data_IF_002471468291
#
_entry.id   IF_002471468291
#
_cell.length_a   1.000
_cell.length_b   1.000
_cell.length_c   1.000
_cell.angle_alpha   90.00
_cell.angle_beta   90.00
_cell.angle_gamma   90.00
#
_symmetry.space_group_name_H-M   'P 1'
#
loop_
_entity.id
_entity.type
_entity.pdbx_description
1 polymer ?
#
# COMPACT_ATOMS: atom_id res chain seq x y z
N UNK A 1 -10.83 -17.87 -12.62
CA UNK A 1 -10.07 -19.10 -12.49
C UNK A 1 -10.38 -19.98 -11.07
N UNK A 2 -11.75 -20.81 -11.17
CA UNK A 2 -11.71 -21.26 -9.64
C UNK A 2 -10.52 -22.60 -9.68
N UNK A 3 -9.47 -22.62 -8.68
CA UNK A 3 -8.73 -23.57 -8.75
C UNK A 3 -9.64 -24.71 -7.34
N UNK A 4 -10.14 -25.29 -8.59
CA UNK A 4 -10.96 -27.03 -7.74
C UNK A 4 -10.16 -27.66 -7.41
N UNK A 5 -9.52 -27.55 -5.98
CA UNK A 5 -9.28 -28.61 -5.11
C UNK A 5 -9.69 -30.29 -5.53
N UNK A 6 -8.86 -30.72 -6.76
CA UNK A 6 -9.50 -31.85 -6.74
C UNK A 6 -8.58 -33.02 -5.86
N UNK A 7 -9.71 -33.25 -4.98
CA UNK A 7 -8.80 -34.10 -3.13
C UNK A 7 -9.96 -35.87 -4.14
N UNK A 8 -8.72 -36.18 -4.55
CA UNK A 8 -8.89 -37.99 -4.76
C UNK A 8 -9.19 -38.51 -3.74
N UNK A 9 -9.70 -39.49 -4.05
CA UNK A 9 -10.31 -40.80 -2.96
C UNK A 9 -8.91 -41.23 -2.28
N UNK A 10 -7.91 -41.12 -2.73
CA UNK A 10 -6.49 -41.88 -1.85
C UNK A 10 -6.13 -40.56 -1.07
N UNK A 11 -6.17 -39.67 -1.69
CA UNK A 11 -5.66 -38.16 -0.57
C UNK A 11 -6.74 -37.89 0.69
N UNK A 12 -8.25 -38.18 0.46
CA UNK A 12 -9.13 -38.22 1.24
C UNK A 12 -8.87 -38.79 2.44
N UNK A 13 -9.00 -40.73 2.12
CA UNK A 13 -8.52 -41.58 2.70
C UNK A 13 -7.25 -41.38 3.66
N UNK A 14 -6.19 -40.86 3.00
CA UNK A 14 -5.34 -40.62 3.73
C UNK A 14 -5.29 -39.49 5.23
N UNK A 15 -6.26 -38.21 4.75
CA UNK A 15 -6.39 -37.40 5.74
C UNK A 15 -7.64 -37.45 6.53
N UNK A 16 -8.06 -38.94 6.23
CA UNK A 16 -9.34 -38.93 7.54
C UNK A 16 -8.81 -39.09 8.99
N UNK A 17 -7.51 -39.33 8.92
CA UNK A 17 -7.40 -40.02 10.67
C UNK A 17 -6.50 -38.45 11.05
N UNK A 18 -7.46 -38.06 11.96
CA UNK A 18 -7.23 -36.91 13.08
C UNK A 18 -5.82 -36.59 13.21
N UNK A 19 -4.91 -37.82 13.57
CA UNK A 19 -2.94 -37.49 13.86
C UNK A 19 -2.83 -36.88 12.39
N UNK A 20 -2.87 -37.60 11.22
CA UNK A 20 -2.82 -37.17 10.32
C UNK A 20 -2.57 -35.73 9.68
N UNK A 21 -3.44 -35.14 10.31
CA UNK A 21 -4.02 -33.87 9.94
C UNK A 21 -3.20 -33.03 10.64
N UNK A 22 -3.32 -33.57 12.47
CA UNK A 22 -2.38 -32.39 13.06
C UNK A 22 -1.01 -32.51 12.68
N UNK A 23 -0.13 -33.77 12.18
CA UNK A 23 0.87 -33.86 11.84
C UNK A 23 1.18 -32.63 10.17
N UNK A 24 0.53 -32.49 9.51
CA UNK A 24 0.27 -31.21 8.67
C UNK A 24 0.60 -30.12 8.69
N UNK A 25 -0.40 -29.86 9.59
CA UNK A 25 -0.78 -28.71 10.66
C UNK A 25 0.61 -27.86 11.37
N UNK A 26 1.86 -29.15 11.83
CA UNK A 26 2.34 -29.13 12.55
C UNK A 26 3.81 -28.68 11.76
N UNK A 27 3.97 -29.40 10.33
CA UNK A 27 4.93 -29.37 9.29
C UNK A 27 4.62 -28.39 8.41
N UNK A 28 3.13 -27.36 8.59
CA UNK A 28 2.93 -26.50 8.15
C UNK A 28 3.77 -25.08 8.89
N UNK A 29 3.57 -25.32 9.63
CA UNK A 29 4.49 -23.68 10.86
C UNK A 29 5.81 -24.52 10.43
N UNK A 30 6.85 -25.32 10.36
CA UNK A 30 8.36 -25.05 9.89
C UNK A 30 8.06 -26.80 9.24
N UNK A 31 9.72 -26.90 8.87
CA UNK A 31 10.19 -28.62 8.48
C UNK A 31 10.49 -28.61 9.82
N UNK A 32 10.16 -30.49 10.49
CA UNK A 32 10.34 -30.77 11.36
C UNK A 32 10.90 -32.50 11.46
N UNK A 33 11.43 -33.40 12.04
CA UNK A 33 11.95 -34.63 12.24
C UNK A 33 11.21 -35.49 12.42
N UNK A 34 11.00 -36.64 12.08
CA UNK A 34 10.34 -37.85 12.55
C UNK A 34 9.73 -37.59 14.27
N UNK A 35 11.52 -37.97 15.26
CA UNK A 35 11.36 -37.50 16.47
C UNK A 35 11.00 -36.60 16.77
N UNK A 36 11.25 -35.53 16.52
CA UNK A 36 10.07 -34.16 17.05
C UNK A 36 8.72 -34.11 16.74
N UNK A 37 8.47 -34.64 15.46
CA UNK A 37 6.85 -35.02 15.76
C UNK A 37 6.18 -35.97 16.53
N UNK A 38 7.30 -37.16 16.69
CA UNK A 38 7.01 -37.92 17.75
C UNK A 38 6.72 -37.63 19.38
N UNK A 39 7.41 -36.46 19.90
CA UNK A 39 7.94 -35.57 20.72
C UNK A 39 6.62 -35.10 20.99
N UNK A 40 6.21 -34.29 20.19
CA UNK A 40 5.14 -33.33 20.25
C UNK A 40 3.26 -33.93 20.26
N UNK A 41 3.37 -34.80 19.70
CA UNK A 41 2.52 -35.47 19.46
C UNK A 41 2.52 -36.80 19.80
N UNK A 42 2.77 -36.74 21.18
CA UNK A 42 3.18 -38.08 22.09
C UNK A 42 3.09 -39.23 21.55
N UNK A 43 3.77 -39.40 20.42
CA UNK A 43 3.15 -40.90 19.76
C UNK A 43 4.83 -41.53 19.73
N UNK A 44 4.74 -42.73 19.50
CA UNK A 44 5.88 -43.71 19.27
C UNK A 44 6.49 -43.12 17.72
N UNK A 45 7.80 -43.22 17.63
CA UNK A 45 7.98 -42.82 16.37
C UNK A 45 7.92 -43.87 15.27
N UNK A 46 7.44 -45.27 15.38
CA UNK A 46 7.16 -46.08 14.59
C UNK A 46 5.96 -45.57 14.08
N UNK A 47 4.51 -45.21 14.74
CA UNK A 47 3.80 -44.90 14.45
C UNK A 47 3.63 -43.44 13.30
N UNK A 48 4.33 -42.50 14.00
CA UNK A 48 4.68 -41.36 12.82
C UNK A 48 5.24 -41.58 11.88
N UNK A 49 6.27 -42.34 11.84
CA UNK A 49 7.16 -42.99 10.35
C UNK A 49 5.83 -43.71 9.41
N UNK A 50 4.73 -44.53 10.24
CA UNK A 50 3.86 -44.99 9.07
C UNK A 50 2.61 -43.82 8.96
N UNK A 51 2.52 -42.60 9.52
CA UNK A 51 1.91 -41.81 9.22
C UNK A 51 2.07 -40.68 8.20
N UNK A 52 3.75 -40.87 8.12
CA UNK A 52 4.43 -39.87 7.08
C UNK A 52 4.93 -40.75 5.75
N UNK A 53 5.02 -42.06 5.72
CA UNK A 53 4.80 -42.87 4.65
C UNK A 53 3.36 -42.68 3.83
N UNK A 54 2.46 -42.64 4.68
CA UNK A 54 0.85 -42.87 3.90
C UNK A 54 0.42 -41.34 3.54
N UNK A 55 1.13 -40.53 4.01
CA UNK A 55 1.01 -38.82 3.47
C UNK A 55 2.08 -38.39 2.75
N UNK A 56 3.05 -39.07 2.80
CA UNK A 56 4.11 -39.45 1.70
C UNK A 56 3.51 -40.04 0.36
N UNK A 57 2.90 -41.12 0.03
CA UNK A 57 2.08 -41.84 -0.89
C UNK A 57 1.12 -41.01 -1.50
N UNK A 58 0.39 -40.02 -0.93
CA UNK A 58 -0.29 -38.97 -1.65
C UNK A 58 -0.16 -37.65 -2.11
N UNK A 59 1.34 -37.42 -1.74
CA UNK A 59 1.89 -36.08 -2.72
C UNK A 59 2.01 -35.10 -1.58
N UNK A 60 1.36 -35.15 0.01
CA UNK A 60 0.88 -34.73 1.05
C UNK A 60 2.45 -33.45 1.99
N UNK A 61 3.16 -34.68 1.76
CA UNK A 61 4.50 -34.42 2.37
C UNK A 61 5.89 -34.93 1.56
N UNK A 62 7.05 -34.46 1.89
CA UNK A 62 7.92 -34.68 1.43
C UNK A 62 9.13 -34.71 2.36
N UNK A 63 10.28 -36.18 1.82
CA UNK A 63 10.76 -36.31 3.05
C UNK A 63 12.47 -35.29 2.71
N UNK A 64 13.21 -35.01 3.16
CA UNK A 64 14.26 -34.17 2.53
C UNK A 64 15.62 -34.59 2.89
N UNK A 65 15.91 -35.26 2.48
CA UNK A 65 17.81 -35.91 2.15
C UNK A 65 18.69 -34.88 2.11
N UNK A 66 19.50 -34.10 2.94
CA UNK A 66 20.51 -33.08 3.02
C UNK A 66 21.95 -34.04 3.12
N UNK A 67 21.66 -35.37 3.41
CA UNK A 67 22.84 -36.47 3.46
C UNK A 67 23.45 -36.70 4.65
N UNK A 68 22.65 -36.32 5.94
CA UNK A 68 22.64 -36.33 7.30
C UNK A 68 21.65 -37.79 7.74
N UNK A 69 21.95 -38.07 8.42
CA UNK A 69 21.64 -39.06 9.37
C UNK A 69 19.97 -38.99 9.83
N UNK A 70 19.62 -37.72 10.06
CA UNK A 70 18.45 -37.11 10.04
C UNK A 70 17.53 -37.02 9.27
N UNK A 71 16.67 -37.51 8.50
CA UNK A 71 15.40 -36.81 7.70
C UNK A 71 14.67 -35.52 8.29
N UNK A 72 14.66 -34.40 7.55
CA UNK A 72 13.60 -33.40 7.17
C UNK A 72 12.47 -34.34 7.10
N UNK A 73 10.90 -33.43 7.31
CA UNK A 73 9.75 -33.63 7.01
C UNK A 73 9.45 -32.46 6.44
N UNK A 74 8.79 -32.19 5.19
CA UNK A 74 8.24 -30.66 4.72
C UNK A 74 6.78 -30.86 4.03
N UNK A 75 5.81 -30.15 3.86
CA UNK A 75 4.80 -29.79 3.55
C UNK A 75 4.72 -29.61 1.72
N UNK A 76 4.66 -30.52 0.98
CA UNK A 76 4.45 -30.36 -0.68
C UNK A 76 3.49 -29.49 -0.91
N UNK A 77 3.30 -28.71 -1.90
CA UNK A 77 2.45 -27.68 -2.63
C UNK A 77 1.65 -27.81 -2.16
N UNK A 78 0.97 -29.09 -2.90
CA UNK A 78 -0.24 -29.96 -2.68
C UNK A 78 -0.56 -29.76 -1.29
N UNK A 79 -0.15 -30.37 -0.65
CA UNK A 79 -0.32 -30.54 0.71
C UNK A 79 -0.70 -28.70 1.68
N UNK A 80 -0.31 -28.34 0.93
CA UNK A 80 0.28 -26.48 1.37
C UNK A 80 -1.37 -26.40 1.18
N UNK A 81 -1.93 -26.18 -0.09
CA UNK A 81 -2.73 -26.45 -0.35
C UNK A 81 -4.43 -26.46 0.39
N UNK A 82 -4.32 -27.67 0.83
CA UNK A 82 -5.06 -27.85 1.30
C UNK A 82 -5.05 -27.80 2.69
N UNK A 83 -4.54 -27.65 3.14
CA UNK A 83 -4.02 -27.23 4.60
C UNK A 83 -4.30 -25.59 5.06
N UNK A 84 -3.74 -25.06 4.45
CA UNK A 84 -3.71 -23.07 3.77
C UNK A 84 -4.51 -22.96 2.96
N UNK A 85 -5.70 -23.37 2.35
CA UNK A 85 -6.41 -22.84 1.55
C UNK A 85 -6.90 -21.37 1.07
N UNK A 86 -5.67 -20.70 0.90
CA UNK A 86 -5.49 -19.25 0.14
C UNK A 86 -6.15 -18.31 0.95
N UNK A 87 -5.21 -18.04 2.79
CA UNK A 87 -5.26 -16.92 3.52
C UNK A 87 -4.60 -15.19 2.59
N UNK A 88 -3.79 -15.47 1.72
CA UNK A 88 -2.99 -14.53 1.15
C UNK A 88 -3.67 -14.06 0.03
N UNK A 89 -4.52 -14.15 -0.06
CA UNK A 89 -5.61 -13.68 -1.15
C UNK A 89 -6.84 -13.01 -0.84
N UNK A 90 -7.10 -13.21 0.46
CA UNK A 90 -8.05 -12.00 1.21
C UNK A 90 -7.14 -10.92 1.43
N UNK A 91 -5.97 -11.08 2.46
CA UNK A 91 -5.54 -10.08 2.46
C UNK A 91 -4.91 -9.07 1.53
N UNK A 92 -4.94 -9.55 0.56
CA UNK A 92 -4.45 -8.84 -0.47
C UNK A 92 -5.39 -8.25 -1.17
N UNK A 93 -6.74 -8.48 -1.54
CA UNK A 93 -7.71 -7.66 -1.93
C UNK A 93 -8.25 -7.02 -1.01
N UNK A 94 -8.46 -6.64 0.76
CA UNK A 94 -8.66 -6.03 1.60
C UNK A 94 -7.80 -4.84 1.80
N UNK A 95 -5.95 -4.49 1.63
CA UNK A 95 -5.58 -4.08 1.30
C UNK A 95 -5.50 -3.04 0.00
N UNK A 96 -5.44 -4.09 -0.63
CA UNK A 96 -6.10 -3.10 -2.47
C UNK A 96 -7.49 -2.56 -2.29
N UNK A 97 -8.53 -3.12 -1.79
CA UNK A 97 -10.06 -2.18 -1.32
C UNK A 97 -9.81 -0.93 -0.23
N UNK A 98 -8.56 -1.11 0.88
CA UNK A 98 -8.40 0.42 1.37
C UNK A 98 -7.73 1.33 0.41
N UNK A 99 -6.61 0.90 -0.30
CA UNK A 99 -5.82 1.55 -1.02
C UNK A 99 -6.95 2.34 -2.29
N UNK A 100 -7.61 1.55 -2.64
CA UNK A 100 -9.06 2.15 -3.93
C UNK A 100 -9.97 3.64 -3.22
N UNK A 101 -10.37 3.01 -1.90
CA UNK A 101 -10.65 3.93 -1.02
C UNK A 101 -10.23 5.03 -0.28
N UNK A 102 -9.13 4.92 -0.39
CA UNK A 102 -8.27 6.38 -0.11
C UNK A 102 -7.85 7.37 -0.91
N UNK A 103 -7.95 6.30 -2.37
CA UNK A 103 -7.75 7.60 -3.59
C UNK A 103 -9.18 7.84 -4.48
N UNK A 104 -10.44 7.38 -3.98
CA UNK A 104 -11.63 7.79 -4.43
C UNK A 104 -11.50 8.92 -3.32
N UNK A 105 -11.87 9.37 -2.03
CA UNK A 105 -11.85 9.87 -1.18
C UNK A 105 -11.22 10.96 -1.28
N UNK A 106 -9.91 11.29 -1.60
CA UNK A 106 -8.82 12.48 -1.71
C UNK A 106 -9.26 12.88 -3.27
N UNK A 107 -10.13 12.07 -4.25
CA UNK A 107 -10.65 12.67 -5.33
C UNK A 107 -12.24 13.05 -4.85
N UNK A 108 -12.74 12.51 -4.04
CA UNK A 108 -13.92 13.62 -3.73
C UNK A 108 -13.59 14.86 -3.37
N UNK A 109 -13.16 14.09 -1.82
CA UNK A 109 -12.72 15.85 -1.49
C UNK A 109 -12.00 16.80 -1.98
N UNK A 110 -11.28 16.64 -3.09
CA UNK A 110 -10.55 17.52 -3.75
C UNK A 110 -11.51 18.29 -4.61
N UNK A 111 -12.41 17.85 -5.09
CA UNK A 111 -13.79 17.88 -6.06
C UNK A 111 -14.61 18.85 -5.17
N UNK A 112 -15.06 18.49 -3.69
CA UNK A 112 -16.03 19.13 -2.56
C UNK A 112 -14.99 20.47 -2.15
N UNK A 113 -14.15 20.52 -2.30
CA UNK A 113 -13.21 21.75 -1.90
C UNK A 113 -13.06 22.91 -3.13
N UNK A 114 -14.42 23.89 -3.56
CA UNK A 114 -14.32 24.76 -3.72
C UNK A 114 -13.77 26.04 -3.05
N UNK A 115 -13.13 26.80 -3.43
CA UNK A 115 -12.86 28.13 -2.77
C UNK A 115 -10.98 28.31 -1.44
N UNK A 116 -11.43 27.61 -1.33
CA UNK A 116 -9.86 28.24 0.13
C UNK A 116 -8.55 27.64 -0.26
N UNK A 117 -8.39 26.95 -1.55
CA UNK A 117 -7.05 26.84 -1.70
C UNK A 117 -6.81 27.54 -3.11
N UNK A 118 -7.53 28.61 -3.46
CA UNK A 118 -6.66 29.82 -4.21
C UNK A 118 -7.34 30.94 -3.75
N UNK A 119 -7.63 31.57 -2.51
CA UNK A 119 -7.63 32.24 -1.62
C UNK A 119 -5.78 33.06 -1.73
N UNK A 120 -4.46 31.82 -0.88
CA UNK A 120 -3.62 32.06 -1.24
C UNK A 120 -2.80 32.50 -2.61
N UNK A 121 -2.84 32.43 -3.61
CA UNK A 121 -2.37 32.84 -4.90
C UNK A 121 -2.64 34.25 -5.46
N UNK A 122 -4.18 34.45 -5.09
CA UNK A 122 -3.97 36.18 -5.76
C UNK A 122 -3.66 37.01 -4.64
N UNK A 123 -3.60 36.61 -3.49
CA UNK A 123 -2.74 37.43 -2.18
C UNK A 123 -1.35 37.45 -2.42
N UNK A 124 -0.78 36.34 -2.89
CA UNK A 124 0.36 36.55 -3.24
C UNK A 124 1.00 37.31 -4.17
N UNK A 125 -0.32 37.04 -5.47
CA UNK A 125 0.07 37.80 -6.65
C UNK A 125 -0.16 39.53 -6.65
N UNK A 126 -1.29 40.07 -5.51
CA UNK A 126 -1.24 41.29 -5.56
C UNK A 126 0.23 41.74 -4.66
N UNK A 127 0.29 41.08 -3.69
CA UNK A 127 2.03 41.83 -3.25
C UNK A 127 2.90 42.11 -4.23
N UNK A 128 3.26 41.19 -5.14
CA UNK A 128 4.05 41.04 -6.15
C UNK A 128 4.01 42.03 -6.86
N UNK A 129 2.51 42.19 -7.43
CA UNK A 129 2.16 43.58 -8.37
C UNK A 129 2.66 45.17 -7.72
N UNK A 130 1.89 44.91 -6.51
CA UNK A 130 2.32 46.34 -5.77
C UNK A 130 3.89 46.42 -5.54
N UNK A 131 4.77 45.18 -5.07
CA UNK A 131 5.97 45.46 -4.80
C UNK A 131 7.03 46.09 -6.05
N UNK A 132 6.76 45.77 -7.50
CA UNK A 132 7.25 46.18 -8.60
C UNK A 132 6.54 47.47 -9.12
N UNK A 133 5.39 47.99 -9.02
CA UNK A 133 5.17 49.46 -8.90
C UNK A 133 5.87 50.32 -8.23
N UNK A 134 5.58 50.21 -6.60
CA UNK A 134 6.76 50.90 -6.45
C UNK A 134 8.18 51.59 -5.90
N UNK A 135 8.46 50.14 -6.84
CA UNK A 135 10.05 49.74 -7.20
C UNK A 135 10.35 50.88 -8.44
N UNK A 136 9.28 51.09 -9.74
CA UNK A 136 9.25 51.51 -10.82
C UNK A 136 8.62 53.12 -10.29
N UNK A 137 8.26 53.34 -9.48
CA UNK A 137 8.27 54.96 -8.69
C UNK A 137 9.50 55.61 -8.19
N UNK A 138 9.85 55.16 -7.53
CA UNK A 138 11.04 54.98 -7.11
C UNK A 138 12.29 55.57 -8.22
N UNK A 139 12.59 54.53 -9.10
CA UNK A 139 13.44 54.80 -10.00
C UNK A 139 13.02 56.07 -11.19
N UNK A 140 11.57 56.32 -11.33
CA UNK A 140 11.38 57.29 -11.80
C UNK A 140 11.13 58.74 -10.90
N UNK A 141 11.33 58.40 -10.09
CA UNK A 141 11.30 59.78 -8.93
C UNK A 141 13.12 60.43 -9.02
N UNK A 142 13.84 59.31 -8.70
CA UNK A 142 15.01 59.75 -8.64
C UNK A 142 15.85 60.19 -10.20
N UNK A 143 15.25 60.20 -11.33
CA UNK A 143 15.39 60.80 -12.35
C UNK A 143 15.41 62.67 -12.73
N UNK A 144 14.43 62.69 -12.19
CA UNK A 144 14.03 64.34 -12.36
C UNK A 144 14.95 65.53 -11.51
N UNK A 145 15.94 65.45 -12.37
CA UNK A 145 16.37 67.01 -11.88
C UNK A 145 16.21 68.41 -12.62
N UNK A 146 15.88 69.13 -11.74
CA UNK A 146 15.02 70.40 -11.82
C UNK A 146 15.77 71.89 -12.57
N UNK A 147 14.97 71.79 -13.85
CA UNK A 147 14.33 73.61 -13.85
C UNK A 147 13.47 73.95 -14.99
N UNK A 148 12.56 74.66 -14.89
CA UNK A 148 12.64 76.11 -14.43
C UNK A 148 11.35 76.47 -14.48
N UNK A 149 10.76 77.97 -13.89
CA UNK A 149 9.86 78.61 -13.05
C UNK A 149 9.90 79.69 -15.01
N UNK A 150 8.32 79.25 -15.87
CA UNK A 150 7.95 80.45 -16.56
C UNK A 150 6.23 80.82 -15.80
N UNK A 151 6.73 82.06 -15.49
CA UNK A 151 5.09 82.70 -14.66
C UNK A 151 4.40 82.55 -16.36
N UNK A 152 3.03 82.64 -16.34
CA UNK A 152 2.30 83.61 -17.17
C UNK A 152 0.50 83.47 -16.55
N UNK A 153 0.49 84.78 -16.13
CA UNK A 153 0.07 86.06 -16.57
C UNK A 153 -2.00 85.82 -17.02
N UNK A 154 -2.42 86.47 -15.98
CA UNK A 154 -3.74 86.64 -16.02
C UNK A 154 -4.17 87.66 -17.49
N UNK A 155 -6.06 86.68 -17.90
CA UNK A 155 -6.58 87.98 -18.92
C UNK A 155 -7.54 88.44 -18.11
N UNK A 156 -7.67 89.93 -17.79
CA UNK A 156 -8.43 90.67 -17.94
C UNK A 156 -9.98 90.56 -18.78
N UNK A 157 -10.60 91.42 -18.60
CA UNK A 157 -11.85 91.85 -19.88
C UNK A 157 -13.25 90.97 -19.05
N UNK A 158 -14.53 91.57 -19.40
CA UNK A 158 -15.03 92.25 -18.90
C UNK A 158 -16.49 92.90 -18.67
N UNK A 159 -16.83 94.15 -18.12
CA UNK A 159 -18.34 93.88 -17.16
C UNK A 159 -19.13 95.02 -18.75
N UNK A 160 -20.33 94.20 -18.46
CA UNK A 160 -21.44 95.45 -19.45
C UNK A 160 -22.09 96.34 -19.05
N UNK A 161 -22.17 97.74 -18.82
CA UNK A 161 -23.57 98.48 -18.27
C UNK A 161 -24.20 98.48 -19.35
N UNK A 162 -25.85 98.22 -19.19
CA UNK A 162 -27.20 99.05 -18.47
C UNK A 162 -27.76 98.46 -17.39
#
# INVERSE_FOLDING_TARGET
MDEKITLDRKTFKALAQGTRITILKELGKRRKTQTELAKQLNLSNSTIKEHLVNLGEVDLVKQIDEGYKWKYYELTKKGKNIIYPHETKIWISLILAILALTIAINNLLSKLTPAAIKAPQLASSAKEAGKNIIEDAEKTFVGASPPHETLISSPHFAVPYT
#
